data_IF_606607031862
#
_entry.id   IF_606607031862
#
_cell.length_a   1.000
_cell.length_b   1.000
_cell.length_c   1.000
_cell.angle_alpha   90.00
_cell.angle_beta   90.00
_cell.angle_gamma   90.00
#
_symmetry.space_group_name_H-M   'P 1'
#
loop_
_entity.id
_entity.type
_entity.pdbx_description
1 polymer ?
#
# COMPACT_ATOMS: atom_id res chain seq x y z
N UNK A 1 14.53 -14.92 -8.03
CA UNK A 1 13.76 -13.55 -7.64
C UNK A 1 12.25 -13.74 -7.99
N UNK A 2 10.70 -13.68 -6.97
CA UNK A 2 10.11 -13.14 -6.97
C UNK A 2 9.45 -11.90 -7.54
N UNK A 3 9.11 -12.37 -8.70
CA UNK A 3 8.16 -10.89 -9.31
C UNK A 3 6.58 -10.89 -8.23
N UNK A 4 6.50 -10.16 -7.23
CA UNK A 4 5.63 -9.77 -6.69
C UNK A 4 4.47 -9.11 -7.18
N UNK A 5 4.98 -8.41 -8.51
CA UNK A 5 3.75 -7.45 -9.52
C UNK A 5 3.07 -8.57 -10.60
N UNK A 6 3.64 -9.45 -11.15
CA UNK A 6 3.53 -10.15 -11.71
C UNK A 6 2.92 -11.75 -11.46
N UNK A 7 3.65 -12.44 -10.36
CA UNK A 7 3.32 -13.24 -9.40
C UNK A 7 2.32 -13.36 -8.29
N UNK A 8 1.77 -12.21 -7.90
CA UNK A 8 1.22 -11.86 -6.27
C UNK A 8 2.38 -12.04 -5.10
N UNK A 9 1.55 -11.85 -4.41
CA UNK A 9 2.79 -11.47 -3.05
C UNK A 9 2.48 -13.40 -2.17
N UNK A 10 3.01 -13.86 -1.90
CA UNK A 10 3.20 -15.45 -1.17
C UNK A 10 2.27 -15.28 0.07
N UNK A 11 1.84 -16.52 0.83
CA UNK A 11 1.01 -16.56 2.03
C UNK A 11 2.54 -15.85 2.75
N UNK A 12 1.48 -14.83 4.23
CA UNK A 12 1.88 -14.27 5.30
C UNK A 12 1.29 -13.96 6.30
N UNK A 13 1.81 -13.57 7.13
CA UNK A 13 0.91 -12.89 8.42
C UNK A 13 0.57 -11.32 7.76
N UNK A 14 1.54 -10.96 7.89
CA UNK A 14 1.78 -9.33 7.22
C UNK A 14 2.14 -9.03 5.96
N UNK A 15 1.44 -7.98 5.04
CA UNK A 15 2.24 -7.83 3.60
C UNK A 15 2.50 -6.09 3.36
N UNK A 16 3.83 -5.69 3.62
CA UNK A 16 4.30 -4.63 3.90
C UNK A 16 5.10 -4.50 2.54
N UNK A 17 4.74 -3.12 2.05
CA UNK A 17 5.31 -2.50 0.44
C UNK A 17 6.09 -0.73 1.26
N UNK A 18 7.12 -0.60 0.89
CA UNK A 18 7.54 0.47 1.65
C UNK A 18 8.63 1.22 0.36
N UNK A 19 8.10 2.06 -0.22
CA UNK A 19 9.19 3.26 -1.29
C UNK A 19 8.84 2.50 -2.22
N UNK A 20 7.98 1.68 -2.98
CA UNK A 20 7.88 1.26 -3.91
C UNK A 20 6.23 1.31 -4.41
N UNK A 21 5.45 2.00 -4.30
CA UNK A 21 4.19 1.90 -4.95
C UNK A 21 4.55 3.00 -5.90
N UNK A 22 5.05 4.21 -5.92
CA UNK A 22 5.51 5.09 -6.57
C UNK A 22 6.10 4.82 -7.88
N UNK A 23 6.48 3.84 -8.28
CA UNK A 23 6.83 3.14 -9.09
C UNK A 23 6.03 2.58 -10.41
N UNK A 24 5.04 2.65 -10.25
CA UNK A 24 4.06 2.10 -10.33
C UNK A 24 2.91 2.74 -10.59
N UNK A 25 1.82 2.29 -11.86
CA UNK A 25 1.07 3.12 -12.32
C UNK A 25 -0.29 2.32 -11.68
N UNK A 26 -1.45 2.85 -11.91
CA UNK A 26 -2.31 2.99 -10.64
C UNK A 26 -3.06 1.57 -10.85
N UNK A 27 -3.08 0.74 -12.03
CA UNK A 27 -4.00 -0.19 -12.44
C UNK A 27 -2.88 -0.96 -11.58
N UNK A 28 -1.67 -1.07 -12.12
CA UNK A 28 -0.19 -2.32 -11.63
C UNK A 28 -0.77 -1.93 -9.56
N UNK A 29 -0.64 -0.97 -9.43
CA UNK A 29 -0.48 -0.51 -7.64
C UNK A 29 -1.70 -0.96 -7.09
N UNK A 30 -3.10 -1.08 -8.12
CA UNK A 30 -3.94 -1.64 -7.22
C UNK A 30 -3.82 -3.00 -7.33
N UNK A 31 -3.68 -3.87 -8.34
CA UNK A 31 -3.30 -5.45 -8.56
C UNK A 31 -2.14 -5.49 -7.66
N UNK A 32 -1.59 -5.06 -6.98
CA UNK A 32 -0.53 -5.17 -5.98
C UNK A 32 -1.04 -5.14 -4.73
N UNK A 33 -1.66 -4.04 -4.57
CA UNK A 33 -1.92 -3.80 -3.15
C UNK A 33 -3.40 -4.78 -3.11
N UNK A 34 -3.72 -5.48 -3.79
CA UNK A 34 -4.95 -6.39 -3.88
C UNK A 34 -4.47 -8.02 -3.13
N UNK A 35 -3.19 -8.38 -4.19
CA UNK A 35 -2.43 -9.48 -3.92
C UNK A 35 -2.11 -9.28 -2.70
N UNK A 36 -1.12 -8.44 -2.32
CA UNK A 36 -1.13 -8.12 -0.53
C UNK A 36 -2.25 -8.03 0.28
N UNK A 37 -3.05 -7.61 -0.31
CA UNK A 37 -3.90 -7.91 1.31
C UNK A 37 -4.99 -9.73 0.85
N UNK A 38 -4.99 -10.18 -0.12
CA UNK A 38 -5.27 -11.42 -0.81
C UNK A 38 -3.98 -12.64 0.54
N UNK A 39 -2.86 -12.39 0.17
CA UNK A 39 -1.73 -13.27 0.70
C UNK A 39 -1.96 -12.89 2.22
N UNK A 40 -1.74 -11.69 3.05
CA UNK A 40 -1.65 -11.62 4.31
C UNK A 40 -3.34 -12.38 5.23
N UNK A 41 -2.33 -13.13 6.13
CA UNK A 41 -4.11 -13.40 7.27
C UNK A 41 -4.22 -12.34 8.32
N UNK A 42 -3.29 -11.00 8.42
CA UNK A 42 -3.60 -10.04 9.29
C UNK A 42 -3.95 -8.65 9.09
N UNK A 43 -3.02 -8.30 7.31
CA UNK A 43 -3.40 -7.43 7.15
C UNK A 43 -2.34 -6.61 6.00
N UNK A 44 -1.93 -5.58 6.04
CA UNK A 44 -1.03 -5.15 4.84
C UNK A 44 -0.58 -3.84 5.75
N UNK A 45 0.83 -3.02 5.47
CA UNK A 45 0.99 -1.93 6.04
C UNK A 45 1.93 -1.53 4.34
N UNK A 46 1.50 -0.20 3.70
CA UNK A 46 2.02 0.70 2.85
C UNK A 46 2.50 1.93 3.42
N UNK A 47 3.81 2.29 3.49
CA UNK A 47 4.75 3.12 3.69
C UNK A 47 5.08 3.94 2.28
N UNK A 48 4.75 4.74 2.05
CA UNK A 48 5.21 5.72 0.88
C UNK A 48 5.40 7.15 1.01
N UNK A 49 6.03 7.37 -0.46
CA UNK A 49 6.01 9.37 -0.20
C UNK A 49 5.10 9.80 -0.59
N UNK A 50 5.25 10.90 -0.15
CA UNK A 50 3.63 12.07 -0.88
C UNK A 50 4.18 13.17 -1.83
N UNK A 51 3.15 13.23 -2.74
CA UNK A 51 3.55 14.15 -3.36
C UNK A 51 3.20 15.20 -2.65
N UNK A 52 4.29 16.42 -2.21
CA UNK A 52 3.55 17.62 -1.82
C UNK A 52 5.06 18.62 -2.19
N UNK A 53 4.14 20.07 -2.02
CA UNK A 53 5.62 20.61 -2.58
C UNK A 53 6.58 20.92 -1.80
N UNK A 54 6.54 20.36 -0.32
CA UNK A 54 6.93 20.18 0.67
C UNK A 54 8.24 19.38 0.36
N UNK A 55 7.47 17.73 0.09
CA UNK A 55 8.64 17.07 -0.15
C UNK A 55 9.42 16.88 -1.25
N UNK A 56 9.14 17.93 -2.44
CA UNK A 56 9.67 18.35 -3.82
C UNK A 56 10.94 18.94 -2.72
N UNK A 57 11.12 20.25 -2.03
CA UNK A 57 11.98 20.63 -1.43
C UNK A 57 12.79 20.31 -0.76
N UNK A 58 12.16 19.25 0.12
CA UNK A 58 12.94 18.33 1.19
C UNK A 58 13.80 16.99 0.48
N UNK A 59 13.50 16.99 -0.95
CA UNK A 59 14.16 15.83 -1.70
C UNK A 59 15.15 16.54 -2.33
N UNK A 60 14.93 17.85 -2.99
CA UNK A 60 15.84 18.55 -3.83
C UNK A 60 16.90 18.81 -2.75
N UNK A 61 16.53 19.39 -1.60
CA UNK A 61 17.71 20.16 -0.49
C UNK A 61 18.76 18.56 0.07
N UNK A 62 17.52 17.77 0.36
CA UNK A 62 17.97 16.57 0.74
C UNK A 62 19.25 15.59 0.19
N UNK A 63 18.51 15.54 -1.32
CA UNK A 63 19.89 14.85 -2.62
C UNK A 63 21.10 15.74 -2.93
N UNK A 64 21.38 17.13 -2.68
CA UNK A 64 21.92 18.06 -2.93
C UNK A 64 22.72 18.60 -1.60
N UNK A 65 22.34 18.29 -0.31
CA UNK A 65 23.15 18.33 0.64
C UNK A 65 23.69 17.27 1.30
N UNK A 66 23.42 16.28 1.25
CA UNK A 66 23.80 14.55 1.67
C UNK A 66 24.07 13.93 0.88
N UNK A 67 23.70 13.65 -0.01
CA UNK A 67 24.17 13.24 -1.57
C UNK A 67 25.05 13.53 -2.30
N UNK A 68 26.18 12.76 -2.49
CA UNK A 68 27.19 13.13 -3.92
C UNK A 68 26.95 12.49 -4.63
N UNK A 69 26.14 11.58 -4.94
CA UNK A 69 25.29 11.04 -6.51
C UNK A 69 24.55 11.78 -7.20
N UNK A 70 25.06 11.42 -8.25
CA UNK A 70 24.11 12.61 -9.82
C UNK A 70 22.76 11.46 -9.35
N UNK A 71 23.33 10.53 -9.59
CA UNK A 71 21.96 9.86 -9.61
C UNK A 71 20.74 10.22 -8.63
N UNK A 72 20.94 10.33 -7.13
CA UNK A 72 19.70 10.48 -6.58
C UNK A 72 19.80 11.99 -6.30
N UNK A 73 20.44 12.79 -6.77
CA UNK A 73 19.63 14.23 -7.36
C UNK A 73 19.19 14.68 -8.46
N UNK A 74 18.92 13.41 -9.17
CA UNK A 74 17.85 13.12 -10.19
C UNK A 74 16.57 12.78 -9.47
N UNK A 75 16.58 11.31 -9.27
CA UNK A 75 15.72 10.25 -8.93
C UNK A 75 15.14 11.14 -7.51
N UNK A 76 15.62 11.34 -6.66
CA UNK A 76 14.77 11.87 -5.74
C UNK A 76 13.50 12.45 -5.97
N UNK A 77 13.56 14.05 -6.67
CA UNK A 77 12.82 14.53 -6.60
C UNK A 77 11.88 13.71 -7.81
N UNK A 78 12.13 13.01 -8.80
CA UNK A 78 11.32 12.51 -9.49
C UNK A 78 10.50 11.46 -8.72
N UNK A 79 10.80 10.60 -8.26
CA UNK A 79 10.23 9.99 -7.09
C UNK A 79 9.01 10.71 -6.72
N UNK A 80 9.55 11.44 -5.39
CA UNK A 80 8.51 12.57 -5.39
C UNK A 80 7.55 13.43 -6.18
N UNK A 81 7.39 12.82 -7.46
CA UNK A 81 6.79 13.78 -8.83
C UNK A 81 5.61 12.45 -9.03
N UNK A 82 6.32 11.23 -8.99
CA UNK A 82 5.40 10.27 -9.42
C UNK A 82 5.14 9.14 -8.24
N UNK A 83 5.42 10.07 -6.93
CA UNK A 83 4.26 9.68 -5.74
C UNK A 83 3.02 10.44 -5.76
N UNK A 84 2.16 10.07 -4.69
CA UNK A 84 0.05 9.78 -5.12
C UNK A 84 0.41 10.77 -3.79
N UNK A 85 -0.62 11.61 -3.66
CA UNK A 85 -1.32 12.23 -2.47
C UNK A 85 -2.10 11.47 -1.61
N UNK A 86 -2.35 11.95 -0.39
CA UNK A 86 -3.23 11.07 0.46
C UNK A 86 -4.51 10.60 0.33
N UNK A 87 -5.34 11.78 -0.86
CA UNK A 87 -5.93 11.44 -1.51
C UNK A 87 -6.40 10.32 -2.66
N UNK A 88 -5.07 10.63 -3.22
CA UNK A 88 -4.71 9.31 -3.93
C UNK A 88 -4.72 8.27 -3.68
N UNK A 89 -3.94 8.15 -2.51
CA UNK A 89 -3.90 6.51 -1.65
C UNK A 89 -4.99 6.25 -1.16
N UNK A 90 -5.65 6.92 -0.61
CA UNK A 90 -7.44 6.98 -0.16
C UNK A 90 -8.26 5.80 -1.39
N UNK A 91 -8.01 6.88 -3.10
CA UNK A 91 -8.47 5.97 -3.98
C UNK A 91 -8.22 4.59 -4.39
N UNK A 92 -7.07 5.05 -4.43
CA UNK A 92 -5.81 3.01 -4.66
C UNK A 92 -6.31 2.48 -3.62
N UNK A 93 -6.56 2.48 -2.26
CA UNK A 93 -6.83 1.07 -1.10
C UNK A 93 -8.04 1.38 -1.20
N UNK A 94 -9.18 1.90 -1.61
CA UNK A 94 -10.44 1.75 -2.08
C UNK A 94 -10.87 0.85 -3.56
N UNK A 95 -10.20 1.24 -4.70
CA UNK A 95 -10.08 0.76 -5.68
C UNK A 95 -9.55 -0.64 -5.52
N UNK A 96 -8.74 -1.16 -4.91
CA UNK A 96 -8.50 -2.50 -4.26
C UNK A 96 -9.55 -3.42 -3.16
N UNK A 97 -10.52 -2.51 -2.58
CA UNK A 97 -11.08 -3.33 -1.75
C UNK A 97 -10.94 -2.92 -0.11
N UNK A 98 -9.93 -2.05 -0.07
CA UNK A 98 -9.66 -1.68 1.42
C UNK A 98 -10.09 -0.26 1.98
N UNK A 99 -11.39 -0.24 2.13
CA UNK A 99 -11.97 1.23 1.93
C UNK A 99 -12.03 1.42 3.68
N UNK A 100 -11.72 0.25 4.33
CA UNK A 100 -11.65 0.38 6.04
C UNK A 100 -10.49 0.61 6.13
N UNK A 101 -9.39 0.95 5.64
CA UNK A 101 -7.86 1.00 5.56
C UNK A 101 -8.09 2.64 6.25
N UNK A 102 -6.90 2.61 6.99
CA UNK A 102 -6.50 3.56 7.96
C UNK A 102 -5.13 4.79 7.33
N UNK A 103 -5.16 5.75 6.74
CA UNK A 103 -4.49 6.60 6.40
C UNK A 103 -3.90 7.55 7.06
N UNK A 104 -2.39 8.09 7.24
CA UNK A 104 -2.41 9.22 8.01
C UNK A 104 -0.86 9.57 7.20
N UNK A 105 -0.41 10.94 7.88
CA UNK A 105 1.11 11.24 7.41
C UNK A 105 2.22 11.11 8.46
N UNK A 106 2.69 10.54 7.73
CA UNK A 106 4.03 10.82 8.76
C UNK A 106 5.00 11.27 8.29
N UNK A 107 6.22 11.98 9.08
CA UNK A 107 7.34 12.85 8.87
C UNK A 107 8.44 12.04 8.40
N UNK A 108 9.18 12.05 7.48
CA UNK A 108 9.41 13.12 6.51
C UNK A 108 8.09 12.64 5.10
N UNK A 109 7.54 13.92 5.36
CA UNK A 109 6.28 13.55 3.98
C UNK A 109 5.84 12.39 3.33
N UNK A 110 5.57 11.19 4.10
CA UNK A 110 5.56 10.15 3.98
C UNK A 110 4.08 9.22 4.14
N UNK A 111 3.32 8.53 3.64
CA UNK A 111 1.66 8.01 4.18
C UNK A 111 2.32 7.04 5.22
N UNK A 112 1.50 6.56 6.00
CA UNK A 112 1.49 5.78 6.56
C UNK A 112 -0.46 5.10 6.78
N UNK A 113 -0.29 3.82 5.29
CA UNK A 113 -1.75 3.23 5.22
C UNK A 113 -1.27 1.79 6.11
N UNK A 114 -2.62 1.84 6.49
CA UNK A 114 -2.54 0.32 7.41
C UNK A 114 -3.99 0.02 7.14
N UNK A 115 -4.42 -1.41 7.06
CA UNK A 115 -6.03 -2.46 6.42
C UNK A 115 -5.72 -3.81 7.17
N UNK A 116 -6.20 -3.81 8.28
CA UNK A 116 -6.41 -5.46 9.06
C UNK A 116 -7.39 -5.84 8.22
N UNK A 117 -7.22 -7.33 7.51
CA UNK A 117 -8.22 -8.06 7.30
C UNK A 117 -9.25 -8.29 8.52
N UNK A 118 -10.13 -8.36 7.65
CA UNK A 118 -11.54 -8.76 8.57
C UNK A 118 -11.47 -10.00 9.21
N UNK A 119 -11.58 -10.80 10.47
CA UNK A 119 -12.26 -11.99 10.53
C UNK A 119 -12.95 -12.50 9.38
N UNK A 120 -12.80 -13.61 9.44
CA UNK A 120 -13.32 -14.53 7.87
C UNK A 120 -14.78 -14.24 9.09
N UNK A 121 -16.38 -13.82 8.56
CA UNK A 121 -17.57 -13.96 9.14
C UNK A 121 -17.45 -15.75 9.37
N UNK A 122 -17.44 -15.73 10.22
CA UNK A 122 -18.28 -17.18 10.54
C UNK A 122 -19.47 -17.80 9.69
N UNK A 123 -18.81 -18.29 8.72
CA UNK A 123 -20.12 -19.08 7.68
C UNK A 123 -20.79 -20.52 7.75
N UNK A 124 -20.19 -20.18 9.69
CA UNK A 124 -21.04 -21.71 10.27
C UNK A 124 -22.62 -21.42 10.67
N UNK A 125 -22.98 -20.15 10.59
CA UNK A 125 -24.59 -19.95 11.20
C UNK A 125 -25.25 -20.14 10.30
N UNK A 126 -25.15 -20.29 9.46
CA UNK A 126 -26.29 -20.60 8.12
C UNK A 126 -26.67 -22.54 8.06
N UNK A 127 -25.81 -22.89 8.10
CA UNK A 127 -25.51 -24.86 7.14
C UNK A 127 -26.26 -25.30 8.60
N UNK A 128 -25.74 -25.27 9.71
CA UNK A 128 -26.74 -25.78 10.81
C UNK A 128 -27.89 -25.44 11.17
N UNK A 129 -28.89 -24.39 10.52
CA UNK A 129 -29.71 -24.43 10.38
C UNK A 129 -31.29 -24.77 9.66
N UNK A 130 -29.73 -25.44 8.63
CA UNK A 130 -30.78 -26.52 7.42
C UNK A 130 -30.38 -27.73 7.94
N UNK A 131 -30.14 -28.39 8.93
CA UNK A 131 -29.89 -29.05 9.33
C UNK A 131 -30.75 -30.10 10.98
N UNK A 132 -31.42 -28.71 11.03
CA UNK A 132 -32.38 -28.97 12.34
C UNK A 132 -34.18 -28.52 11.83
N UNK A 133 -34.31 -28.63 10.62
CA UNK A 133 -35.45 -28.35 10.43
C UNK A 133 -35.94 -29.78 9.26
N UNK A 134 -36.00 -31.01 9.68
CA UNK A 134 -36.33 -32.22 9.16
C UNK A 134 -37.16 -33.06 10.43
N UNK A 135 -38.27 -32.81 10.14
CA UNK A 135 -39.15 -33.40 11.23
C UNK A 135 -39.24 -35.22 10.57
#
# INVERSE_FOLDING_TARGET
>A
MHDAVASGCPPCDFAVSSLFLHHLDDATATALVRSMAAASSQGIVVSDLVRSPIGLALAVAGTRLLSGSRVARIDGPLSVRAARTPAEYRRLLDAAGLGNATIGRIWPERVLATWRKPPAEVRTATAEASHARSP
#
